data_IF_932143372229
#
_entry.id   IF_932143372229
#
_cell.length_a   1.000
_cell.length_b   1.000
_cell.length_c   1.000
_cell.angle_alpha   90.00
_cell.angle_beta   90.00
_cell.angle_gamma   90.00
#
_symmetry.space_group_name_H-M   'P 1'
#
loop_
_entity.id
_entity.type
_entity.pdbx_description
1 polymer ?
#
# COMPACT_ATOMS: atom_id res chain seq x y z
N UNK A 1 24.28 8.61 21.39
CA UNK A 1 24.38 7.39 20.05
C UNK A 1 23.16 6.43 20.66
N UNK A 2 22.55 6.12 21.01
CA UNK A 2 20.94 5.80 21.39
C UNK A 2 19.82 6.66 20.39
N UNK A 3 20.21 8.04 21.16
CA UNK A 3 19.13 8.84 20.44
C UNK A 3 19.66 9.02 18.82
N UNK A 4 20.28 9.31 18.19
CA UNK A 4 20.48 9.39 16.77
C UNK A 4 20.46 8.21 16.39
N UNK A 5 20.67 7.48 16.46
CA UNK A 5 20.46 5.71 16.02
C UNK A 5 18.38 5.75 15.96
N UNK A 6 17.61 5.96 16.42
CA UNK A 6 16.37 6.51 16.65
C UNK A 6 15.95 7.17 16.09
N UNK A 7 16.61 8.33 16.13
CA UNK A 7 15.79 9.69 14.85
C UNK A 7 16.37 9.04 13.68
N UNK A 8 17.21 8.56 12.74
CA UNK A 8 17.71 8.02 12.02
C UNK A 8 16.64 6.97 11.65
N UNK A 9 16.26 5.83 12.32
CA UNK A 9 15.06 5.11 12.16
C UNK A 9 13.74 5.56 11.87
N UNK A 10 13.71 6.64 12.72
CA UNK A 10 11.89 7.52 12.20
C UNK A 10 12.11 8.45 11.29
N UNK A 11 13.53 8.99 10.82
CA UNK A 11 13.80 9.15 9.36
C UNK A 11 13.60 8.41 8.32
N UNK A 12 14.06 7.55 8.65
CA UNK A 12 14.12 6.15 7.29
C UNK A 12 12.87 5.71 7.28
N UNK A 13 11.67 5.50 8.14
CA UNK A 13 10.66 5.51 8.19
C UNK A 13 9.40 6.11 7.20
N UNK A 14 10.24 7.61 7.60
CA UNK A 14 9.32 8.86 6.82
C UNK A 14 9.14 8.47 5.71
N UNK A 15 11.30 8.52 5.23
CA UNK A 15 11.84 8.36 3.56
C UNK A 15 10.35 7.34 2.60
N UNK A 16 10.89 6.48 3.30
CA UNK A 16 9.95 5.14 3.04
C UNK A 16 8.07 5.61 2.51
N UNK A 17 7.55 6.21 3.72
CA UNK A 17 6.51 6.70 3.61
C UNK A 17 6.15 7.28 2.34
N UNK A 18 7.20 8.35 1.41
CA UNK A 18 7.05 9.27 0.54
C UNK A 18 6.33 8.64 -0.76
N UNK A 19 7.17 7.43 -0.80
CA UNK A 19 6.84 6.54 -2.41
C UNK A 19 5.96 5.68 -2.13
N UNK A 20 4.76 5.64 -0.95
CA UNK A 20 3.59 4.81 -1.03
C UNK A 20 2.22 5.87 -1.72
N UNK A 21 2.49 6.44 -2.59
CA UNK A 21 1.52 7.50 -3.25
C UNK A 21 0.91 6.51 -4.52
N UNK A 22 1.15 5.45 -4.98
CA UNK A 22 0.63 5.17 -6.19
C UNK A 22 -0.84 4.99 -6.05
N UNK A 23 -0.81 4.15 -4.98
CA UNK A 23 -2.50 3.90 -4.64
C UNK A 23 -3.74 4.72 -4.20
N UNK A 24 -2.54 5.57 -3.42
CA UNK A 24 -3.62 7.15 -3.01
C UNK A 24 -3.95 8.14 -4.18
N UNK A 25 -3.08 8.06 -5.59
CA UNK A 25 -3.53 8.84 -6.68
C UNK A 25 -4.27 7.69 -7.24
N UNK A 26 -4.36 6.50 -7.67
CA UNK A 26 -5.18 5.84 -8.03
C UNK A 26 -6.09 5.54 -7.62
N UNK A 27 -7.20 5.02 -6.48
CA UNK A 27 -8.13 5.05 -5.58
C UNK A 27 -9.32 5.60 -6.24
N UNK A 28 -8.95 7.17 -6.38
CA UNK A 28 -9.49 8.20 -6.95
C UNK A 28 -10.39 8.03 -8.40
N UNK A 29 -9.15 7.44 -9.70
CA UNK A 29 -9.71 6.67 -10.57
C UNK A 29 -10.27 5.06 -10.85
N UNK A 30 -9.93 4.58 -10.13
CA UNK A 30 -10.58 3.30 -10.12
C UNK A 30 -11.18 2.53 -9.25
N UNK A 31 -12.48 2.38 -9.40
CA UNK A 31 -13.30 1.80 -8.55
C UNK A 31 -13.36 0.44 -7.97
N UNK A 32 -12.28 0.19 -7.02
CA UNK A 32 -12.52 -1.27 -6.23
C UNK A 32 -13.68 -2.35 -6.28
N UNK A 33 -14.82 -1.93 -6.24
CA UNK A 33 -15.75 -2.77 -6.43
C UNK A 33 -16.77 -2.81 -7.71
N UNK A 34 -16.11 -1.97 -8.70
CA UNK A 34 -15.84 -2.88 -10.03
C UNK A 34 -15.09 -3.69 -10.81
N UNK A 35 -14.12 -4.28 -9.54
CA UNK A 35 -12.73 -5.62 -9.72
C UNK A 35 -13.41 -6.45 -10.38
N UNK A 36 -13.32 -6.83 -11.16
CA UNK A 36 -13.74 -8.04 -11.85
C UNK A 36 -11.86 -8.95 -11.94
N UNK A 37 -12.44 -10.08 -11.48
CA UNK A 37 -10.25 -11.17 -11.42
C UNK A 37 -10.76 -11.27 -12.65
N UNK A 38 -8.95 -11.22 -13.30
CA UNK A 38 -8.54 -11.43 -14.87
C UNK A 38 -7.20 -12.46 -14.28
N UNK A 39 -7.33 -13.10 -15.79
CA UNK A 39 -5.81 -13.96 -15.76
C UNK A 39 -4.58 -13.24 -15.98
N UNK A 40 -3.80 -13.16 -15.02
CA UNK A 40 -2.48 -12.26 -15.57
C UNK A 40 -2.63 -11.18 -14.37
N UNK A 41 -3.41 -11.13 -13.77
CA UNK A 41 -3.53 -10.05 -12.61
C UNK A 41 -2.47 -10.31 -11.71
N UNK A 42 -1.10 -9.41 -11.50
CA UNK A 42 0.10 -9.68 -10.64
C UNK A 42 -0.43 -9.71 -8.84
N UNK A 43 -1.63 -9.16 -8.56
CA UNK A 43 -1.61 -9.21 -6.92
C UNK A 43 -3.53 -9.95 -7.13
N UNK A 44 -2.80 -11.40 -6.36
CA UNK A 44 -4.41 -11.68 -5.61
C UNK A 44 -4.72 -11.01 -4.19
N UNK A 45 -5.77 -10.32 -4.27
CA UNK A 45 -6.85 -9.64 -3.29
C UNK A 45 -6.85 -10.36 -1.48
N UNK A 46 -7.42 -11.37 -2.27
CA UNK A 46 -7.30 -12.28 -0.93
C UNK A 46 -5.61 -13.14 -0.34
N UNK A 47 -5.00 -13.45 -1.13
CA UNK A 47 -3.51 -13.64 -0.69
C UNK A 47 -3.13 -12.29 0.46
N UNK A 48 -3.25 -11.24 -0.55
CA UNK A 48 -2.87 -9.75 0.20
C UNK A 48 -3.30 -9.77 1.56
N UNK A 49 -5.35 -9.94 1.33
CA UNK A 49 -5.31 -10.16 2.66
C UNK A 49 -5.43 -10.73 3.97
N UNK A 50 -5.09 -11.99 3.58
CA UNK A 50 -4.41 -12.99 4.47
C UNK A 50 -3.37 -12.85 4.99
N UNK A 51 -2.09 -11.99 4.23
CA UNK A 51 -0.92 -11.92 4.68
C UNK A 51 -1.47 -10.60 5.62
N UNK A 52 -1.80 -9.74 5.36
CA UNK A 52 -2.36 -8.79 6.47
C UNK A 52 -3.07 -8.72 7.42
N UNK A 53 -3.47 -10.54 8.14
CA UNK A 53 -4.14 -10.94 9.04
C UNK A 53 -2.86 -11.41 9.45
N UNK A 54 -1.80 -11.78 9.46
CA UNK A 54 -0.87 -12.56 10.42
C UNK A 54 0.10 -11.64 10.42
N UNK A 55 0.28 -10.12 9.41
CA UNK A 55 1.15 -9.00 9.41
C UNK A 55 0.51 -8.17 9.04
N UNK A 56 0.02 -7.10 9.98
CA UNK A 56 -0.66 -5.83 9.71
C UNK A 56 0.50 -5.02 8.45
N UNK A 57 0.24 -4.83 7.34
CA UNK A 57 0.94 -4.39 6.63
C UNK A 57 1.33 -4.67 5.67
N UNK A 58 1.78 -6.26 5.60
CA UNK A 58 2.17 -7.38 4.82
C UNK A 58 1.71 -7.00 3.77
N UNK A 59 0.28 -7.45 3.15
CA UNK A 59 -0.16 -7.74 2.02
C UNK A 59 0.15 -6.54 1.50
N UNK A 60 -0.27 -4.95 1.89
CA UNK A 60 0.14 -4.19 1.25
C UNK A 60 1.65 -3.92 1.04
N UNK A 61 2.55 -4.44 1.42
CA UNK A 61 3.66 -4.21 0.69
C UNK A 61 3.96 -5.25 -0.48
N UNK A 62 3.51 -6.38 -0.51
CA UNK A 62 3.28 -7.10 -1.87
C UNK A 62 2.54 -6.51 -3.04
N UNK A 63 1.78 -5.69 -2.49
CA UNK A 63 0.88 -5.08 -3.32
C UNK A 63 1.65 -3.77 -4.02
N UNK A 64 3.26 -3.88 -3.80
CA UNK A 64 3.97 -2.67 -4.10
C UNK A 64 3.62 -1.27 -3.19
N UNK A 65 2.72 -1.17 -2.37
CA UNK A 65 2.18 -0.21 -1.52
C UNK A 65 3.43 -0.14 0.03
N UNK A 66 4.57 -0.23 -0.16
CA UNK A 66 5.59 -0.74 0.90
C UNK A 66 5.30 0.61 2.07
N UNK A 67 5.52 1.85 1.77
CA UNK A 67 5.35 2.73 2.75
C UNK A 67 3.98 2.73 3.87
N UNK A 68 2.71 2.31 2.52
CA UNK A 68 1.70 2.01 3.19
C UNK A 68 1.72 0.45 4.54
N UNK A 69 2.40 -0.22 4.21
CA UNK A 69 2.58 -1.27 4.81
C UNK A 69 3.38 -1.19 6.06
N UNK A 70 4.22 -0.44 5.77
CA UNK A 70 5.30 -0.12 7.05
C UNK A 70 4.18 1.07 8.28
N UNK A 71 3.59 1.54 7.41
CA UNK A 71 2.53 2.94 8.49
C UNK A 71 1.82 1.39 9.47
N UNK A 72 1.36 0.40 8.64
CA UNK A 72 -0.03 -0.02 9.50
C UNK A 72 0.92 -1.37 10.31
N UNK A 73 1.73 -1.24 9.85
CA UNK A 73 3.18 -2.11 11.03
C UNK A 73 3.39 -1.78 11.87
N UNK A 74 3.72 -0.21 11.90
CA UNK A 74 4.09 1.02 12.83
C UNK A 74 3.12 1.04 13.95
N UNK A 75 2.06 1.08 13.50
CA UNK A 75 0.13 1.39 14.49
C UNK A 75 0.44 0.37 15.11
N UNK A 76 0.30 -0.70 14.41
CA UNK A 76 0.00 -2.13 15.54
C UNK A 76 0.96 -1.90 16.65
N UNK A 77 2.46 -1.93 16.10
CA UNK A 77 3.42 -1.99 17.27
C UNK A 77 3.37 -1.14 17.72
N UNK A 78 2.91 0.19 17.92
CA UNK A 78 2.12 0.81 18.70
C UNK A 78 1.17 0.61 20.15
N UNK A 79 0.77 0.24 19.31
CA UNK A 79 -0.45 -0.48 20.35
C UNK A 79 -0.19 -1.89 21.02
N UNK A 80 0.46 -2.37 20.62
CA UNK A 80 1.05 -3.92 21.29
C UNK A 80 2.08 -2.86 22.36
N UNK A 81 3.09 -2.25 22.41
CA UNK A 81 3.44 -1.74 23.26
C UNK A 81 2.50 -1.07 24.84
N UNK A 82 1.72 -0.27 24.02
CA UNK A 82 0.65 0.16 24.87
C UNK A 82 0.34 -0.98 25.90
N UNK A 83 -0.57 -2.08 25.30
CA UNK A 83 -0.95 -3.36 25.75
C UNK A 83 -0.08 -3.68 26.69
N UNK A 84 1.26 -3.91 26.11
CA UNK A 84 2.80 -4.36 26.84
C UNK A 84 2.76 -3.36 28.31
N UNK A 85 2.83 -2.22 28.23
CA UNK A 85 2.89 -1.52 29.04
C UNK A 85 2.07 -1.51 30.45
N UNK A 86 0.54 -1.10 29.76
CA UNK A 86 -1.10 -1.91 31.01
C UNK A 86 -0.86 -3.37 31.13
N UNK A 87 -0.36 -3.83 30.84
CA UNK A 87 -0.14 -5.29 31.43
C UNK A 87 1.22 -4.78 32.71
N UNK A 88 2.54 -4.48 32.43
CA UNK A 88 3.40 -4.36 33.62
C UNK A 88 2.89 -3.29 34.60
N UNK A 89 2.20 -2.19 33.99
CA UNK A 89 1.58 -1.67 35.53
C UNK A 89 0.07 -2.13 36.37
N UNK A 90 -0.58 -3.04 35.32
CA UNK A 90 -1.30 -3.74 36.46
C UNK A 90 -0.81 -5.18 37.09
N UNK A 91 0.25 -5.60 36.49
CA UNK A 91 0.92 -7.08 36.98
C UNK A 91 1.59 -6.09 38.53
N UNK A 92 2.53 -5.26 38.31
CA UNK A 92 3.03 -4.46 39.59
C UNK A 92 2.62 -3.86 40.21
N UNK A 93 0.95 -3.50 40.03
CA UNK A 93 -0.07 -2.75 41.29
C UNK A 93 -0.86 -4.17 41.78
N UNK A 94 -0.95 -5.22 41.40
CA UNK A 94 -1.76 -6.18 41.69
C UNK A 94 -1.07 -7.00 43.34
N UNK A 95 -0.09 -6.41 43.54
CA UNK A 95 0.38 -7.16 45.23
C UNK A 95 0.50 -8.24 45.10
N UNK A 96 1.71 -8.53 44.39
CA UNK A 96 2.42 -10.28 43.95
C UNK A 96 3.21 -10.29 44.74
N UNK A 97 4.04 -8.78 45.11
CA UNK A 97 5.16 -8.80 45.92
C UNK A 97 4.73 -7.82 47.05
N UNK A 98 4.11 -8.46 48.28
CA UNK A 98 3.55 -7.65 49.72
C UNK A 98 3.54 -7.11 50.20
N UNK A 99 3.79 -5.81 49.11
CA UNK A 99 3.82 -4.54 49.72
C UNK A 99 2.67 -3.82 49.70
N UNK A 100 1.94 -3.54 51.33
CA UNK A 100 0.65 -2.82 51.81
C UNK A 100 0.73 -1.46 51.51
N UNK A 101 1.57 -1.01 50.04
CA UNK A 101 1.20 0.43 50.26
C UNK A 101 0.36 0.40 48.42
N UNK A 102 -1.31 0.26 48.97
CA UNK A 102 -2.23 -0.06 47.81
C UNK A 102 -2.83 1.66 47.20
N UNK A 103 -1.49 1.85 46.55
CA UNK A 103 -2.28 3.34 45.79
C UNK A 103 -3.12 3.23 44.97
N UNK A 104 -4.58 3.49 45.03
CA UNK A 104 -5.74 2.53 44.06
C UNK A 104 -5.60 2.68 42.57
N UNK A 105 -4.29 2.75 42.03
CA UNK A 105 -4.11 3.52 40.19
C UNK A 105 -4.31 2.83 39.62
N UNK A 106 -4.95 0.91 39.58
CA UNK A 106 -4.84 -0.02 38.96
C UNK A 106 -5.77 -0.05 38.14
N UNK A 107 -6.70 0.84 37.96
CA UNK A 107 -7.66 1.50 36.76
C UNK A 107 -6.97 1.62 35.59
N UNK A 108 -5.88 2.51 36.01
CA UNK A 108 -4.95 2.76 35.02
C UNK A 108 -4.47 2.17 33.85
N UNK A 109 -3.51 0.86 34.80
CA UNK A 109 -2.95 -0.08 34.56
C UNK A 109 -4.01 -0.80 32.62
N UNK A 110 -5.13 -1.36 33.34
CA UNK A 110 -6.46 -2.18 32.75
C UNK A 110 -6.84 -0.69 31.57
N UNK A 111 -6.93 0.27 31.60
CA UNK A 111 -7.24 0.98 30.76
C UNK A 111 -6.28 1.25 29.41
N UNK A 112 -5.19 1.45 29.69
CA UNK A 112 -4.24 1.32 28.72
C UNK A 112 -4.09 -0.01 28.04
N UNK A 113 -4.24 -0.75 28.97
CA UNK A 113 -3.92 -2.25 28.31
C UNK A 113 -5.09 -2.36 27.37
N UNK A 114 -6.69 -2.20 27.87
CA UNK A 114 -7.58 -2.09 26.87
C UNK A 114 -7.53 -0.92 25.34
N UNK A 115 -6.90 -0.35 25.88
CA UNK A 115 -6.82 0.87 24.50
C UNK A 115 -5.75 0.15 23.55
N UNK A 116 -5.08 -0.21 24.15
CA UNK A 116 -3.51 -1.04 23.58
C UNK A 116 -4.40 -2.48 22.83
N UNK A 117 -4.82 -3.21 23.53
CA UNK A 117 -5.62 -4.72 22.60
C UNK A 117 -7.07 -3.88 21.48
N UNK A 118 -7.78 -2.78 22.10
CA UNK A 118 -8.34 -1.95 20.94
C UNK A 118 -8.07 -1.63 19.59
N UNK A 119 -6.85 -0.86 19.98
CA UNK A 119 -6.36 -0.21 19.22
C UNK A 119 -5.77 -1.11 17.60
N UNK A 120 -5.10 -2.39 18.50
CA UNK A 120 -4.55 -3.69 17.58
C UNK A 120 -5.17 -3.99 17.05
N UNK A 121 -6.89 -4.34 17.21
CA UNK A 121 -7.88 -4.93 16.53
C UNK A 121 -8.44 -4.34 15.63
N UNK A 122 -8.43 -2.99 15.66
CA UNK A 122 -8.55 -1.55 14.69
C UNK A 122 -7.64 -1.95 13.72
N UNK A 123 -6.98 -1.84 13.85
CA UNK A 123 -6.09 -1.11 12.82
C UNK A 123 -5.40 -2.41 12.38
N UNK A 124 -5.53 -3.91 12.90
CA UNK A 124 -5.32 -5.37 12.57
C UNK A 124 -6.44 -5.45 11.17
N UNK A 125 -7.88 -5.53 11.43
CA UNK A 125 -9.08 -5.19 10.91
C UNK A 125 -8.66 -4.48 9.57
N UNK A 126 -8.14 -2.97 9.96
CA UNK A 126 -8.38 -2.25 8.79
C UNK A 126 -7.30 -2.84 7.70
N UNK A 127 -5.84 -3.01 8.06
CA UNK A 127 -5.46 -3.38 7.52
C UNK A 127 -5.84 -4.77 6.29
N UNK A 128 -6.15 -5.47 6.81
CA UNK A 128 -6.84 -6.62 6.05
C UNK A 128 -7.56 -5.85 4.81
N UNK A 129 -8.13 -5.40 5.43
CA UNK A 129 -9.35 -4.33 4.05
C UNK A 129 -8.95 -3.61 3.65
N UNK A 130 -7.77 -2.74 3.91
CA UNK A 130 -6.88 -2.07 3.04
C UNK A 130 -6.26 -3.03 1.68
N UNK A 131 -5.61 -3.86 2.46
CA UNK A 131 -4.91 -4.78 1.70
C UNK A 131 -5.24 -4.61 0.53
N UNK A 132 -7.02 -5.70 0.84
CA UNK A 132 -7.96 -6.46 -0.53
C UNK A 132 -7.91 -4.92 -1.64
N UNK A 133 -8.53 -3.75 -0.84
CA UNK A 133 -8.63 -2.67 -1.88
C UNK A 133 -6.99 -2.17 -2.46
N UNK A 134 -5.88 -2.25 -2.12
CA UNK A 134 -4.70 -1.89 -2.48
C UNK A 134 -4.47 -3.00 -3.75
N UNK A 135 -4.90 -4.24 -3.30
CA UNK A 135 -4.53 -5.00 -4.59
C UNK A 135 -5.30 -4.92 -5.67
N UNK A 136 -6.83 -4.70 -5.50
CA UNK A 136 -7.61 -4.62 -6.37
C UNK A 136 -7.27 -3.28 -7.68
N UNK A 137 -7.04 -1.94 -6.79
CA UNK A 137 -7.13 -0.88 -7.06
C UNK A 137 -5.28 -1.11 -8.68
N UNK A 138 -4.66 -1.37 -7.61
CA UNK A 138 -3.70 -1.59 -8.32
C UNK A 138 -3.43 -2.54 -9.61
N UNK A 139 -3.98 -3.76 -9.12
CA UNK A 139 -4.33 -4.49 -10.41
C UNK A 139 -4.93 -3.49 -11.74
N UNK A 140 -6.02 -3.24 -11.39
CA UNK A 140 -6.92 -2.40 -12.51
C UNK A 140 -6.14 -1.27 -13.20
N UNK A 141 -4.51 -0.84 -12.58
CA UNK A 141 -4.06 0.31 -12.43
C UNK A 141 -2.90 0.24 -13.82
N UNK A 142 -3.04 -1.67 -13.52
CA UNK A 142 -1.48 -2.27 -14.25
C UNK A 142 -1.90 -2.69 -15.90
N UNK A 143 -3.06 -3.32 -15.36
CA UNK A 143 -4.25 -3.83 -16.55
C UNK A 143 -4.62 -1.95 -17.45
N UNK A 144 -4.52 -1.21 -17.15
CA UNK A 144 -4.65 0.05 -18.29
C UNK A 144 -3.43 0.46 -18.92
N UNK A 145 -2.49 -0.13 -17.92
CA UNK A 145 -0.79 0.58 -18.18
C UNK A 145 -0.35 -0.78 -19.79
N UNK A 146 -0.80 -1.34 -19.70
CA UNK A 146 -0.50 -2.99 -20.86
C UNK A 146 -1.62 -2.37 -21.76
N UNK A 147 -2.48 -2.09 -21.40
CA UNK A 147 -3.38 -1.59 -22.90
C UNK A 147 -3.07 -0.39 -23.73
N UNK A 148 -2.56 0.55 -22.63
CA UNK A 148 -1.63 1.55 -23.24
C UNK A 148 -0.43 1.25 -24.14
N UNK A 149 0.18 0.71 -23.28
CA UNK A 149 1.42 -0.37 -24.02
C UNK A 149 1.41 -0.98 -25.32
N UNK A 150 0.38 -1.10 -25.53
CA UNK A 150 -0.15 -2.20 -26.66
C UNK A 150 -0.07 -1.61 -27.98
N UNK A 151 -0.63 0.00 -27.78
CA UNK A 151 -0.40 1.00 -29.06
C UNK A 151 0.53 0.88 -29.74
N UNK A 152 1.13 0.57 -30.66
CA UNK A 152 2.00 0.16 -31.58
C UNK A 152 1.89 1.67 -32.51
N UNK A 153 2.39 2.96 -32.42
CA UNK A 153 2.28 3.88 -33.73
C UNK A 153 3.54 3.51 -34.71
N UNK A 154 3.03 3.03 -35.64
CA UNK A 154 4.31 3.38 -37.02
C UNK A 154 4.11 4.37 -37.87
N UNK A 155 4.85 5.06 -37.54
CA UNK A 155 5.48 5.87 -38.55
C UNK A 155 6.09 5.39 -39.76
N UNK A 156 5.60 5.68 -40.88
CA UNK A 156 6.71 5.26 -42.33
C UNK A 156 6.41 6.70 -43.37
N UNK A 157 7.74 6.70 -43.53
CA UNK A 157 7.65 7.63 -44.37
C UNK A 157 7.09 6.84 -45.93
N UNK A 158 6.30 7.34 -46.95
CA UNK A 158 5.73 7.04 -48.11
C UNK A 158 6.33 8.02 -49.14
N UNK A 159 6.96 7.61 -50.51
CA UNK A 159 7.02 8.43 -51.49
C UNK A 159 6.56 7.75 -52.62
N UNK A 160 5.22 8.71 -53.13
CA UNK A 160 4.64 7.86 -54.42
C UNK A 160 5.13 8.80 -55.55
N UNK A 161 5.38 8.02 -56.90
CA UNK A 161 5.72 8.10 -58.06
C UNK A 161 4.37 9.02 -58.50
N UNK A 162 3.70 10.14 -58.79
CA UNK A 162 2.91 10.73 -59.75
C UNK A 162 2.80 11.24 -61.13
N UNK A 163 2.38 10.92 -62.16
CA UNK A 163 2.97 10.98 -63.29
C UNK A 163 1.49 11.47 -64.03
N UNK A 164 1.33 12.82 -64.22
CA UNK A 164 0.24 13.43 -64.50
C UNK A 164 0.89 14.61 -65.64
N UNK A 165 0.86 14.09 -66.67
CA UNK A 165 0.63 14.78 -68.32
C UNK A 165 2.48 15.00 -68.39
N UNK A 166 2.87 13.93 -68.59
CA UNK A 166 4.21 13.98 -69.08
C UNK A 166 5.45 14.05 -67.40
N UNK A 167 5.35 14.84 -66.63
CA UNK A 167 5.81 15.60 -65.66
C UNK A 167 5.48 14.52 -64.31
N UNK A 168 6.60 14.06 -64.15
CA UNK A 168 7.07 12.87 -62.72
C UNK A 168 7.13 13.68 -61.47
N UNK A 169 6.10 13.92 -60.79
CA UNK A 169 6.15 14.20 -59.27
C UNK A 169 5.87 13.25 -58.06
N UNK A 170 7.48 13.62 -57.48
CA UNK A 170 7.20 12.58 -56.66
C UNK A 170 6.83 13.34 -54.80
N UNK A 171 5.80 13.31 -54.09
CA UNK A 171 5.26 13.59 -53.36
C UNK A 171 5.68 12.98 -52.16
N UNK A 172 6.28 13.41 -51.10
CA UNK A 172 6.82 12.69 -50.01
C UNK A 172 6.22 12.94 -48.82
N UNK A 173 5.47 12.22 -48.40
CA UNK A 173 4.45 12.13 -46.90
C UNK A 173 4.88 11.20 -46.08
N UNK A 174 4.35 11.57 -44.58
CA UNK A 174 4.50 10.07 -43.72
C UNK A 174 2.79 10.29 -43.36
N UNK A 175 2.80 8.47 -43.66
CA UNK A 175 1.82 7.60 -42.85
C UNK A 175 1.69 7.09 -41.16
N UNK A 176 0.95 7.66 -40.88
CA UNK A 176 0.69 7.06 -39.60
C UNK A 176 -0.29 6.30 -39.16
N UNK A 177 0.34 4.87 -39.03
CA UNK A 177 -0.44 3.40 -38.57
C UNK A 177 -0.92 3.44 -36.67
N UNK A 178 -1.95 3.63 -36.39
CA UNK A 178 -2.20 2.78 -35.32
C UNK A 178 -2.53 1.64 -35.30
N UNK A 179 -1.35 0.63 -34.60
CA UNK A 179 -2.21 -0.60 -34.37
C UNK A 179 -2.98 -0.74 -33.09
N UNK A 180 -4.00 -1.33 -32.65
CA UNK A 180 -4.90 -1.57 -31.19
C UNK A 180 -4.64 -3.10 -31.24
#
# INVERSE_FOLDING_TARGET
MKKTIFLSIILLVFIASLNAQRYSTNKYKYDYHLYVPEFGDPYNPVISGVCSFFVPGLGQMFCGETGRGFAFMGAYTGFAVLYGVGLAEGFSNSGYYGDSNYNGNSHAGVGIMLLGLGGMAVVGIWSIVDAVHVAKVNNMYIRSLRRTSSLKVEMSPYVTQLSINNQVTTPVGMTMRVKF
#
